data_IF_388491475544
#
_entry.id   IF_388491475544
#
_cell.length_a   1.000
_cell.length_b   1.000
_cell.length_c   1.000
_cell.angle_alpha   90.00
_cell.angle_beta   90.00
_cell.angle_gamma   90.00
#
_symmetry.space_group_name_H-M   'P 1'
#
loop_
_entity.id
_entity.type
_entity.pdbx_description
1 polymer ?
#
# COMPACT_ATOMS: atom_id res chain seq x y z
N UNK A 1 -17.40 22.97 -6.43
CA UNK A 1 -15.63 22.07 -6.29
C UNK A 1 -15.67 21.51 -4.81
N UNK A 2 -15.85 19.92 -5.40
CA UNK A 2 -15.62 19.89 -3.67
C UNK A 2 -14.05 19.21 -3.39
N UNK A 3 -13.52 19.91 -2.96
CA UNK A 3 -12.35 19.88 -2.61
C UNK A 3 -11.78 18.27 -2.28
N UNK A 4 -10.65 18.33 -3.10
CA UNK A 4 -10.04 16.52 -2.97
C UNK A 4 -9.04 16.65 -1.87
N UNK A 5 -8.78 17.07 -1.03
CA UNK A 5 -8.33 17.70 0.03
C UNK A 5 -9.27 17.58 1.22
N UNK A 6 -9.68 16.76 1.94
CA UNK A 6 -10.64 17.10 3.36
C UNK A 6 -9.32 16.97 4.08
N UNK A 7 -9.95 17.22 5.16
CA UNK A 7 -8.72 16.98 6.93
C UNK A 7 -8.66 15.70 7.22
N UNK A 8 -9.22 14.95 7.34
CA UNK A 8 -9.94 13.28 7.33
C UNK A 8 -9.11 12.55 6.65
N UNK A 9 -8.80 12.95 5.14
CA UNK A 9 -7.74 12.49 4.58
C UNK A 9 -6.01 13.03 4.50
N UNK A 10 -5.88 13.87 4.85
CA UNK A 10 -4.37 14.80 5.55
C UNK A 10 -4.20 13.76 6.79
N UNK A 11 -4.84 13.59 7.21
CA UNK A 11 -5.19 12.38 8.92
C UNK A 11 -4.49 11.06 8.34
N UNK A 12 -4.64 10.64 7.39
CA UNK A 12 -4.66 9.28 7.36
C UNK A 12 -3.35 9.16 6.19
N UNK A 13 -2.73 10.01 5.66
CA UNK A 13 -1.30 10.48 4.70
C UNK A 13 -0.63 9.52 5.51
N UNK A 14 0.20 9.87 6.91
CA UNK A 14 1.19 9.39 7.55
C UNK A 14 0.57 7.19 7.94
N UNK A 15 -0.64 7.52 7.51
CA UNK A 15 -0.89 6.16 7.98
C UNK A 15 -0.55 4.66 6.10
N UNK A 16 -0.74 5.71 5.31
CA UNK A 16 -0.31 5.42 3.52
C UNK A 16 1.10 5.05 3.80
N UNK A 17 1.91 5.69 4.17
CA UNK A 17 3.23 6.32 4.26
C UNK A 17 3.86 5.12 5.02
N UNK A 18 3.89 4.64 6.72
CA UNK A 18 4.21 3.96 7.17
C UNK A 18 4.09 2.49 7.06
N UNK A 19 2.72 2.12 6.66
CA UNK A 19 2.16 0.63 5.52
C UNK A 19 3.05 0.70 4.60
N UNK A 20 3.23 1.81 3.43
CA UNK A 20 4.07 1.93 2.61
C UNK A 20 5.44 1.10 2.60
N UNK A 21 5.76 1.58 3.86
CA UNK A 21 7.57 1.85 4.40
C UNK A 21 7.94 0.13 4.52
N UNK A 22 6.68 -0.16 5.61
CA UNK A 22 6.64 -1.43 6.64
C UNK A 22 6.67 -2.80 5.29
N UNK A 23 5.70 -2.13 4.48
CA UNK A 23 5.33 -3.32 3.07
C UNK A 23 6.70 -3.11 2.28
N UNK A 24 7.29 -2.42 2.11
CA UNK A 24 8.89 -2.16 1.55
C UNK A 24 10.01 -3.17 2.00
N UNK A 25 9.87 -3.26 3.46
CA UNK A 25 10.71 -3.92 4.43
C UNK A 25 10.71 -5.18 4.21
N UNK A 26 9.36 -5.63 4.17
CA UNK A 26 8.74 -7.11 4.22
C UNK A 26 9.06 -7.52 2.52
N UNK A 27 9.07 -6.48 1.92
CA UNK A 27 9.55 -7.21 0.37
C UNK A 27 10.91 -7.77 0.22
N UNK A 28 12.11 -7.29 0.53
CA UNK A 28 13.47 -7.09 0.92
C UNK A 28 13.15 -8.28 1.64
N UNK A 29 12.69 -8.14 2.78
CA UNK A 29 13.07 -9.72 3.57
C UNK A 29 12.42 -11.27 3.47
N UNK A 30 11.13 -11.22 2.89
CA UNK A 30 10.52 -12.31 1.86
C UNK A 30 11.18 -13.13 1.15
N UNK A 31 10.88 -14.30 1.79
CA UNK A 31 11.64 -15.52 1.18
C UNK A 31 10.52 -16.05 -0.04
N UNK A 32 9.44 -15.76 -0.08
CA UNK A 32 8.07 -15.83 -0.76
C UNK A 32 7.56 -15.09 -1.31
N UNK A 33 6.81 -15.19 -2.91
CA UNK A 33 6.02 -13.74 -2.85
C UNK A 33 4.26 -13.62 -2.06
N UNK A 34 3.86 -15.11 -1.66
CA UNK A 34 3.03 -15.00 -1.23
C UNK A 34 2.29 -14.26 0.17
N UNK A 35 3.76 -14.02 0.97
CA UNK A 35 3.42 -13.00 2.05
C UNK A 35 3.21 -11.68 2.08
N UNK A 36 4.04 -10.93 1.09
CA UNK A 36 3.87 -9.28 0.62
C UNK A 36 2.79 -9.01 0.16
N UNK A 37 2.47 -9.95 -0.61
CA UNK A 37 1.02 -9.87 -1.84
C UNK A 37 -0.22 -9.88 -0.54
N UNK A 38 -0.27 -10.48 0.19
CA UNK A 38 -1.19 -10.99 1.35
C UNK A 38 -1.53 -9.49 2.01
N UNK A 39 -0.16 -9.12 2.64
CA UNK A 39 0.14 -8.03 3.78
C UNK A 39 -0.35 -6.32 2.57
N UNK A 40 0.06 -7.11 1.38
CA UNK A 40 -0.37 -5.49 0.80
C UNK A 40 -1.57 -5.51 0.83
N UNK A 41 -2.82 -6.71 0.18
CA UNK A 41 -4.43 -6.54 0.21
C UNK A 41 -4.42 -6.07 1.89
N UNK A 42 -4.24 -6.75 2.59
CA UNK A 42 -4.51 -6.98 4.10
C UNK A 42 -4.57 -4.81 4.36
N UNK A 43 -3.14 -4.14 4.62
CA UNK A 43 -2.74 -3.26 4.54
C UNK A 43 -3.75 -2.05 3.80
N UNK A 44 -4.04 -2.76 2.63
CA UNK A 44 -4.67 -1.42 1.85
C UNK A 44 -6.37 -1.58 1.88
N UNK A 45 -6.61 -2.59 2.12
CA UNK A 45 -8.22 -3.37 2.50
C UNK A 45 -8.20 -2.21 3.66
N UNK A 46 -7.74 -1.85 4.66
CA UNK A 46 -7.57 -1.07 5.89
C UNK A 46 -7.77 0.50 5.32
N UNK A 47 -7.13 0.63 4.67
CA UNK A 47 -6.57 1.99 3.91
C UNK A 47 -8.20 2.49 3.38
N UNK A 48 -8.63 1.63 2.58
CA UNK A 48 -9.90 1.72 1.82
C UNK A 48 -11.07 1.53 2.77
N UNK A 49 -10.87 1.19 3.86
CA UNK A 49 -12.30 0.91 4.73
C UNK A 49 -12.13 2.15 5.97
N UNK A 50 -11.26 2.76 5.43
CA UNK A 50 -10.97 4.03 6.65
C UNK A 50 -11.43 5.36 5.78
N UNK A 51 -10.94 5.08 4.13
CA UNK A 51 -11.29 6.33 3.56
C UNK A 51 -13.16 5.76 2.54
N UNK A 52 -13.47 5.37 2.84
CA UNK A 52 -14.26 4.53 1.93
C UNK A 52 -14.81 5.42 0.22
N UNK A 53 -14.61 6.82 0.17
CA UNK A 53 -14.84 7.47 -0.84
C UNK A 53 -13.56 7.89 -1.69
N UNK A 54 -12.48 8.18 -1.06
CA UNK A 54 -11.10 8.11 -1.69
C UNK A 54 -9.91 7.45 -1.22
N UNK A 55 -9.97 6.39 -0.85
CA UNK A 55 -8.96 5.28 -0.32
C UNK A 55 -8.19 5.15 -1.54
N UNK A 56 -8.52 5.38 -2.72
CA UNK A 56 -7.65 5.00 -4.23
C UNK A 56 -6.55 5.99 -4.04
N UNK A 57 -6.89 7.68 -3.33
CA UNK A 57 -5.76 7.82 -2.96
C UNK A 57 -4.59 7.67 -1.86
N UNK A 58 -5.16 6.93 -1.12
CA UNK A 58 -4.30 6.56 0.19
C UNK A 58 -3.62 5.46 -0.51
N UNK A 59 -4.20 4.59 -1.24
CA UNK A 59 -3.30 3.03 -1.99
C UNK A 59 -2.28 3.88 -3.20
N UNK A 60 -2.89 5.04 -3.49
CA UNK A 60 -1.89 5.11 -5.00
C UNK A 60 -0.43 6.03 -3.79
N UNK A 61 -0.84 6.61 -2.96
CA UNK A 61 0.75 7.14 -2.15
C UNK A 61 1.02 5.72 -1.43
N UNK A 62 0.82 5.02 -1.13
CA UNK A 62 1.33 3.55 -0.42
C UNK A 62 1.93 2.74 -1.69
N UNK A 63 1.39 2.71 -2.47
CA UNK A 63 2.02 2.14 -4.30
C UNK A 63 2.95 3.08 -4.14
N UNK A 64 2.98 4.78 -4.07
CA UNK A 64 4.55 5.41 -4.63
C UNK A 64 5.52 4.92 -3.44
N UNK A 65 5.47 4.90 -2.48
CA UNK A 65 6.09 4.89 -1.08
C UNK A 65 6.62 3.68 -1.26
N UNK A 66 6.13 2.37 -1.78
CA UNK A 66 6.77 1.04 -2.30
C UNK A 66 7.61 1.50 -3.06
N UNK A 67 7.19 1.78 -4.20
CA UNK A 67 8.49 1.93 -5.42
C UNK A 67 9.32 3.01 -5.38
N UNK A 68 9.44 4.48 -4.99
CA UNK A 68 9.96 5.12 -4.26
C UNK A 68 11.12 4.44 -3.07
N UNK A 69 10.51 3.49 -1.74
CA UNK A 69 11.71 3.35 -0.94
C UNK A 69 12.19 2.22 -1.59
N UNK A 70 11.70 1.15 -2.68
CA UNK A 70 12.77 0.07 -2.86
C UNK A 70 13.90 0.59 -3.95
N UNK A 71 13.43 1.76 -5.08
CA UNK A 71 14.60 2.22 -5.52
C UNK A 71 15.49 2.70 -4.61
N UNK A 72 15.06 4.02 -3.46
CA UNK A 72 16.21 4.16 -2.75
C UNK A 72 16.92 3.53 -1.58
N UNK A 73 16.35 2.63 -1.50
CA UNK A 73 16.78 1.42 -0.82
C UNK A 73 18.19 0.36 -1.50
N UNK A 74 17.67 0.26 -2.87
CA UNK A 74 18.47 -0.50 -3.83
C UNK A 74 19.91 0.46 -4.26
N UNK A 75 19.66 1.79 -4.58
CA UNK A 75 20.60 2.64 -5.09
C UNK A 75 21.10 2.92 -3.81
N UNK A 76 21.01 3.02 -2.98
CA UNK A 76 22.05 3.29 -1.52
C UNK A 76 22.59 1.87 -0.90
N UNK A 77 22.32 1.10 -1.33
CA UNK A 77 22.44 -0.16 -0.44
C UNK A 77 22.47 -0.21 0.85
N UNK A 78 21.72 0.03 0.93
CA UNK A 78 21.05 0.64 2.90
C UNK A 78 20.60 -1.08 3.35
N UNK A 79 19.69 -1.54 2.45
CA UNK A 79 19.37 -2.90 3.13
C UNK A 79 19.55 -3.72 1.60
N UNK A 80 19.90 -4.81 1.76
CA UNK A 80 20.43 -6.10 0.85
C UNK A 80 19.44 -6.63 1.21
N UNK A 81 18.48 -7.03 -0.34
CA UNK A 81 16.89 -7.89 -0.44
C UNK A 81 17.41 -9.44 -0.01
N UNK A 82 17.29 -10.40 0.42
CA UNK A 82 16.88 -11.77 0.81
C UNK A 82 17.18 -12.59 -0.16
N UNK A 83 16.24 -11.71 -1.55
CA UNK A 83 15.92 -12.74 -2.93
C UNK A 83 15.69 -11.57 -3.67
N UNK A 84 16.32 -10.81 -4.67
CA UNK A 84 16.04 -9.83 -5.45
C UNK A 84 15.18 -9.95 -6.28
N UNK A 85 15.08 -11.09 -7.10
CA UNK A 85 13.95 -12.25 -7.82
C UNK A 85 12.95 -11.68 -7.39
N UNK A 86 12.37 -11.72 -6.10
CA UNK A 86 11.36 -12.05 -5.19
C UNK A 86 10.74 -10.60 -5.27
N UNK A 87 12.09 -9.63 -4.73
CA UNK A 87 11.79 -8.37 -3.75
C UNK A 87 11.41 -7.20 -5.29
N UNK A 88 11.97 -7.99 -6.21
CA UNK A 88 11.52 -6.97 -7.67
C UNK A 88 10.06 -7.51 -8.22
N UNK A 89 9.64 -8.57 -8.16
CA UNK A 89 8.69 -9.24 -8.50
C UNK A 89 7.79 -8.53 -7.37
N UNK A 90 7.67 -8.97 -6.56
CA UNK A 90 6.89 -8.30 -5.41
C UNK A 90 6.56 -6.58 -5.20
N UNK A 91 7.66 -5.52 -5.62
CA UNK A 91 7.33 -4.49 -5.77
C UNK A 91 7.14 -3.99 -6.65
N UNK A 92 7.43 -4.49 -8.13
CA UNK A 92 6.58 -4.40 -9.28
C UNK A 92 4.80 -4.22 -9.54
N UNK A 93 4.34 -5.68 -8.71
CA UNK A 93 3.32 -6.01 -9.04
C UNK A 93 2.59 -5.65 -7.95
N UNK A 94 2.91 -4.82 -6.93
CA UNK A 94 2.41 -4.35 -5.57
C UNK A 94 1.58 -3.46 -5.85
N UNK A 95 1.12 -3.06 -6.97
CA UNK A 95 -0.01 -1.89 -7.55
C UNK A 95 -1.33 -2.36 -7.71
N UNK A 96 -1.53 -4.03 -8.12
CA UNK A 96 -2.25 -4.41 -8.36
C UNK A 96 -2.88 -4.78 -7.02
N UNK A 97 -2.31 -5.72 -5.95
CA UNK A 97 -3.06 -6.14 -4.98
C UNK A 97 -3.30 -4.66 -3.92
N UNK A 98 -2.79 -3.45 -3.85
CA UNK A 98 -2.86 -2.57 -3.02
C UNK A 98 -4.33 -1.78 -3.41
N UNK A 99 -4.36 -1.67 -5.19
CA UNK A 99 -5.62 -0.64 -5.38
C UNK A 99 -6.68 -1.53 -5.47
N UNK A 100 -6.56 -3.46 -5.70
CA UNK A 100 -7.72 -3.95 -5.79
C UNK A 100 -8.42 -4.34 -3.44
N UNK A 101 -7.58 -4.20 -2.77
CA UNK A 101 -7.44 -4.17 -1.60
C UNK A 101 -8.35 -3.12 -0.91
N UNK A 102 -7.79 -2.14 -1.17
CA UNK A 102 -8.13 -0.50 -1.10
C UNK A 102 -9.55 -0.37 -1.61
N UNK A 103 -10.00 -1.27 -2.74
CA UNK A 103 -11.41 -0.88 -3.73
C UNK A 103 -12.38 -1.70 -2.34
N UNK A 104 -11.97 -3.11 -2.35
CA UNK A 104 -12.66 -3.99 -1.68
C UNK A 104 -13.13 -3.13 0.03
N UNK A 105 -12.02 -2.96 0.39
CA UNK A 105 -12.29 -2.33 2.06
C UNK A 105 -13.02 -0.69 1.79
N UNK A 106 -13.16 -0.18 0.82
CA UNK A 106 -14.04 1.00 0.57
C UNK A 106 -15.42 0.58 -0.14
N UNK A 107 -15.54 -0.84 -1.01
CA UNK A 107 -16.33 -1.24 -0.85
C UNK A 107 -17.48 -1.83 -0.10
N UNK A 108 -16.77 -2.55 0.79
CA UNK A 108 -17.33 -3.16 2.09
C UNK A 108 -18.12 -2.25 3.33
N UNK A 109 -16.83 -1.01 3.41
CA UNK A 109 -17.79 0.24 4.49
C UNK A 109 -18.50 0.65 3.60
N UNK A 110 -18.53 0.51 2.44
CA UNK A 110 -19.77 1.65 1.72
C UNK A 110 -20.78 0.69 2.11
N UNK A 111 -21.06 -0.48 1.74
CA UNK A 111 -22.01 -1.51 1.53
C UNK A 111 -23.02 -1.69 3.14
N UNK A 112 -22.33 -1.59 4.02
CA UNK A 112 -22.23 -1.34 5.61
C UNK A 112 -23.01 -0.58 6.19
N UNK A 113 -22.52 1.04 5.48
CA UNK A 113 -23.34 2.08 6.16
C UNK A 113 -24.40 2.22 5.50
N UNK A 114 -24.59 1.80 4.05
CA UNK A 114 -26.06 2.11 3.51
C UNK A 114 -26.72 1.15 3.56
N UNK A 115 -26.50 -0.17 3.77
CA UNK A 115 -27.33 -1.16 4.19
C UNK A 115 -27.62 -1.12 5.29
#
# INVERSE_FOLDING_TARGET
>A
MNSIFTPSLLRQLPLALLSGVVLTVLNFKSETVHMPFLLNVVFSFGLGWLQPQRGWVLATLQVLTIVLLYLLLLSTEWLVPTRPDIADFTTYLAIFPTLAGSFMGAFLRRAILKG
#
